data_IF_531723857829
#
_entry.id   IF_531723857829
#
_cell.length_a   1.000
_cell.length_b   1.000
_cell.length_c   1.000
_cell.angle_alpha   90.00
_cell.angle_beta   90.00
_cell.angle_gamma   90.00
#
_symmetry.space_group_name_H-M   'P 1'
#
loop_
_entity.id
_entity.type
_entity.pdbx_description
1 polymer ?
#
# COMPACT_ATOMS: atom_id res chain seq x y z
N UNK A 1 -36.81 -17.30 -18.57
CA UNK A 1 -36.24 -17.84 -19.73
C UNK A 1 -35.23 -18.18 -19.63
N UNK A 2 -34.57 -19.57 -19.78
CA UNK A 2 -33.04 -19.89 -19.72
C UNK A 2 -32.29 -19.49 -20.78
N UNK A 3 -32.47 -18.94 -21.88
CA UNK A 3 -31.79 -17.92 -22.44
C UNK A 3 -31.52 -16.67 -21.73
N UNK A 4 -31.79 -16.01 -21.31
CA UNK A 4 -32.10 -14.86 -20.71
C UNK A 4 -30.62 -14.58 -19.49
N UNK A 5 -29.34 -14.51 -19.97
CA UNK A 5 -28.43 -14.14 -19.08
C UNK A 5 -28.92 -12.63 -18.11
N UNK A 6 -28.40 -13.24 -16.71
CA UNK A 6 -28.94 -12.17 -15.77
C UNK A 6 -27.75 -11.90 -15.64
N UNK A 7 -27.79 -10.37 -14.84
CA UNK A 7 -26.58 -9.86 -14.76
C UNK A 7 -26.82 -8.79 -13.64
N UNK A 8 -25.72 -8.04 -12.66
CA UNK A 8 -26.07 -6.73 -11.91
C UNK A 8 -25.03 -5.79 -12.83
N UNK A 9 -25.53 -4.28 -13.02
CA UNK A 9 -24.67 -3.12 -13.22
C UNK A 9 -24.71 -2.25 -11.87
N UNK A 10 -23.66 -2.29 -11.21
CA UNK A 10 -23.52 -1.00 -10.37
C UNK A 10 -22.47 -0.21 -10.74
N UNK A 11 -22.63 1.24 -10.66
CA UNK A 11 -22.03 2.67 -10.69
C UNK A 11 -21.23 3.08 -9.07
N UNK A 12 -19.98 3.60 -9.61
CA UNK A 12 -19.28 3.71 -7.95
C UNK A 12 -18.28 4.78 -8.30
N UNK A 13 -18.07 5.98 -7.64
CA UNK A 13 -16.95 6.56 -7.75
C UNK A 13 -15.80 6.21 -6.85
N UNK A 14 -14.58 6.91 -7.30
CA UNK A 14 -13.77 6.41 -6.32
C UNK A 14 -13.56 7.09 -4.65
N UNK A 15 -13.38 6.89 -3.90
CA UNK A 15 -13.44 8.00 -2.45
C UNK A 15 -14.69 7.33 -1.60
N UNK A 16 -14.65 7.73 -0.39
CA UNK A 16 -15.30 7.11 0.26
C UNK A 16 -15.21 5.60 1.39
N UNK A 17 -15.76 4.93 2.24
CA UNK A 17 -15.48 4.25 3.06
C UNK A 17 -15.73 2.46 2.48
N UNK A 18 -16.11 2.80 1.23
CA UNK A 18 -16.46 1.41 0.04
C UNK A 18 -14.85 1.32 -0.49
N UNK A 19 -14.41 1.95 -1.11
CA UNK A 19 -14.13 2.31 -2.21
C UNK A 19 -12.72 1.27 -2.43
N UNK A 20 -11.86 1.11 -1.28
CA UNK A 20 -10.94 -0.03 -1.00
C UNK A 20 -11.64 -1.22 -1.49
N UNK A 21 -12.72 -1.74 -1.11
CA UNK A 21 -13.55 -2.95 -1.55
C UNK A 21 -13.68 -3.07 -2.99
N UNK A 22 -14.44 -1.83 -3.34
CA UNK A 22 -14.66 -1.75 -4.22
C UNK A 22 -13.37 -1.92 -5.67
N UNK A 23 -12.24 -1.24 -4.95
CA UNK A 23 -10.68 -1.59 -5.82
C UNK A 23 -10.49 -3.22 -6.34
N UNK A 24 -10.36 -3.75 -4.82
CA UNK A 24 -9.55 -5.01 -4.63
C UNK A 24 -10.44 -5.83 -5.56
N UNK A 25 -12.08 -5.71 -5.08
CA UNK A 25 -12.89 -6.94 -6.16
C UNK A 25 -13.13 -6.58 -7.37
N UNK A 26 -12.81 -5.20 -7.98
CA UNK A 26 -13.29 -4.88 -9.52
C UNK A 26 -12.27 -4.48 -10.31
N UNK A 27 -11.40 -3.54 -10.06
CA UNK A 27 -10.72 -2.69 -10.26
C UNK A 27 -8.72 -3.71 -10.15
N UNK A 28 -8.64 -3.31 -9.22
CA UNK A 28 -7.22 -4.54 -9.33
C UNK A 28 -6.77 -5.68 -9.93
N UNK A 29 -8.06 -6.54 -10.16
CA UNK A 29 -7.75 -8.03 -10.50
C UNK A 29 -7.60 -7.92 -12.60
N UNK A 30 -7.80 -7.11 -12.88
CA UNK A 30 -7.23 -6.96 -14.23
C UNK A 30 -7.65 -5.54 -14.60
N UNK A 31 -6.89 -5.57 -15.88
CA UNK A 31 -7.18 -4.51 -17.10
C UNK A 31 -8.95 -3.92 -17.10
N UNK A 32 -8.85 -2.66 -17.26
CA UNK A 32 -10.07 -2.19 -17.27
C UNK A 32 -10.66 -2.72 -18.68
N UNK A 33 -11.62 -2.60 -18.90
CA UNK A 33 -12.66 -3.49 -19.80
C UNK A 33 -12.29 -4.93 -20.03
N UNK A 34 -11.95 -5.55 -19.51
CA UNK A 34 -11.73 -7.20 -19.25
C UNK A 34 -12.74 -7.28 -18.88
N UNK A 35 -13.10 -8.80 -19.29
CA UNK A 35 -13.57 -9.75 -18.26
C UNK A 35 -13.28 -10.64 -17.57
N UNK A 36 -13.26 -11.03 -16.51
CA UNK A 36 -12.27 -11.76 -15.57
C UNK A 36 -13.19 -12.28 -14.37
N UNK A 37 -12.62 -14.26 -14.04
CA UNK A 37 -13.59 -14.63 -12.93
C UNK A 37 -13.04 -14.37 -11.97
N UNK A 38 -14.16 -14.47 -10.87
CA UNK A 38 -13.71 -13.67 -9.18
C UNK A 38 -13.07 -15.25 -8.31
N UNK A 39 -12.90 -15.51 -7.03
CA UNK A 39 -12.85 -16.43 -6.43
C UNK A 39 -13.94 -16.59 -6.35
N UNK A 40 -15.31 -16.26 -6.26
CA UNK A 40 -16.38 -17.11 -5.89
C UNK A 40 -17.05 -17.23 -7.26
N UNK A 41 -16.61 -17.69 -8.60
CA UNK A 41 -17.03 -17.88 -9.79
C UNK A 41 -17.41 -17.24 -10.54
N UNK A 42 -17.52 -15.84 -10.68
CA UNK A 42 -18.95 -14.75 -10.95
C UNK A 42 -18.17 -14.23 -11.59
N UNK A 43 -18.48 -13.99 -13.40
CA UNK A 43 -17.63 -13.01 -14.16
C UNK A 43 -18.09 -11.21 -13.72
N UNK A 44 -16.63 -10.37 -14.04
CA UNK A 44 -16.87 -8.93 -13.49
C UNK A 44 -16.03 -8.78 -14.88
N UNK A 45 -16.81 -7.12 -14.75
CA UNK A 45 -16.40 -6.50 -15.90
C UNK A 45 -15.96 -4.82 -15.11
N UNK A 46 -14.70 -4.11 -15.40
CA UNK A 46 -14.95 -3.25 -14.90
C UNK A 46 -14.67 -1.83 -15.92
N UNK A 47 -15.39 -0.51 -16.17
CA UNK A 47 -15.57 -0.53 -16.93
C UNK A 47 -15.26 0.92 -16.92
N UNK A 48 -14.24 1.78 -17.00
CA UNK A 48 -14.10 3.32 -16.33
C UNK A 48 -14.93 4.00 -17.31
N UNK A 49 -15.59 4.88 -16.09
CA UNK A 49 -16.17 6.52 -17.10
C UNK A 49 -15.27 7.69 -16.67
N UNK A 50 -14.94 8.57 -17.75
CA UNK A 50 -14.40 9.92 -17.38
C UNK A 50 -15.60 11.20 -17.62
N UNK A 51 -15.08 12.74 -17.02
CA UNK A 51 -15.90 13.04 -17.88
C UNK A 51 -16.21 13.07 -19.10
N UNK A 52 -15.00 13.06 -19.54
CA UNK A 52 -14.55 13.30 -21.11
C UNK A 52 -15.75 12.05 -22.02
N UNK A 53 -16.17 11.31 -21.18
CA UNK A 53 -16.88 10.14 -22.16
C UNK A 53 -18.30 10.54 -22.26
N UNK A 54 -18.74 11.76 -21.46
CA UNK A 54 -19.90 12.22 -21.39
C UNK A 54 -19.95 13.66 -22.25
N UNK A 55 -20.16 13.52 -23.29
CA UNK A 55 -20.18 14.55 -24.40
C UNK A 55 -21.29 16.24 -23.92
N UNK A 56 -22.05 15.32 -23.19
CA UNK A 56 -23.40 16.64 -22.62
C UNK A 56 -22.74 17.45 -21.71
N UNK A 57 -21.57 16.70 -20.65
CA UNK A 57 -20.73 17.12 -19.72
C UNK A 57 -19.98 17.94 -19.79
N UNK A 58 -19.25 17.61 -21.32
CA UNK A 58 -18.30 17.96 -21.02
C UNK A 58 -18.38 19.23 -22.28
N UNK A 59 -19.57 19.65 -22.36
CA UNK A 59 -19.04 20.63 -23.93
C UNK A 59 -19.49 21.99 -23.38
N UNK A 60 -19.98 22.59 -21.94
CA UNK A 60 -20.01 23.76 -22.03
C UNK A 60 -18.31 23.99 -20.69
N UNK A 61 -17.94 23.26 -20.35
CA UNK A 61 -17.05 23.25 -19.12
C UNK A 61 -17.26 23.42 -18.13
N UNK A 62 -18.61 23.77 -17.72
CA UNK A 62 -18.70 24.49 -16.41
C UNK A 62 -18.53 23.44 -15.18
N UNK A 63 -19.32 22.05 -15.84
CA UNK A 63 -19.13 20.79 -14.51
C UNK A 63 -17.76 20.89 -14.18
N UNK A 64 -16.47 20.88 -15.36
CA UNK A 64 -15.40 20.29 -15.27
C UNK A 64 -14.43 21.69 -14.51
N UNK A 65 -14.79 22.77 -14.24
CA UNK A 65 -14.36 24.14 -13.63
C UNK A 65 -14.94 24.01 -12.04
N UNK A 66 -16.13 23.25 -12.20
CA UNK A 66 -16.54 22.96 -10.95
C UNK A 66 -15.70 22.06 -10.12
N UNK A 67 -15.48 21.07 -10.90
CA UNK A 67 -14.60 19.76 -10.60
C UNK A 67 -13.30 20.02 -9.89
N UNK A 68 -12.82 20.82 -10.56
CA UNK A 68 -11.32 21.93 -10.67
C UNK A 68 -11.24 22.60 -9.55
N UNK A 69 -12.42 22.86 -8.52
CA UNK A 69 -12.83 23.97 -7.39
C UNK A 69 -12.81 23.07 -5.92
N UNK A 70 -12.53 21.94 -6.59
CA UNK A 70 -12.70 20.89 -4.84
C UNK A 70 -11.27 20.71 -4.48
N UNK A 71 -11.20 20.28 -3.52
CA UNK A 71 -9.99 19.71 -2.73
C UNK A 71 -8.93 19.01 -3.70
N UNK A 72 -7.63 19.37 -3.41
CA UNK A 72 -6.85 18.29 -3.95
C UNK A 72 -7.42 16.33 -4.31
N UNK A 73 -7.40 16.21 -3.42
CA UNK A 73 -8.04 14.62 -3.27
C UNK A 73 -9.36 14.31 -3.90
N UNK A 74 -10.49 14.67 -3.44
CA UNK A 74 -11.62 14.97 -4.68
C UNK A 74 -11.35 15.07 -5.49
N UNK A 75 -10.72 16.14 -6.35
CA UNK A 75 -10.40 16.39 -8.05
C UNK A 75 -9.91 15.56 -8.78
N UNK A 76 -9.00 14.42 -7.92
CA UNK A 76 -8.33 13.44 -8.19
C UNK A 76 -9.26 12.30 -8.42
N UNK A 77 -9.94 12.06 -7.50
CA UNK A 77 -11.09 11.02 -7.24
C UNK A 77 -12.10 11.40 -8.44
N UNK A 78 -13.11 12.51 -8.24
CA UNK A 78 -13.71 12.77 -8.95
C UNK A 78 -13.76 13.20 -11.00
N UNK A 79 -12.40 13.91 -11.09
CA UNK A 79 -12.48 14.60 -12.00
C UNK A 79 -11.33 13.73 -12.81
N UNK A 80 -10.42 12.97 -12.24
CA UNK A 80 -9.15 11.92 -13.05
C UNK A 80 -9.71 10.52 -12.79
N UNK A 81 -11.06 10.20 -12.17
CA UNK A 81 -11.15 8.38 -11.92
C UNK A 81 -10.17 7.60 -11.17
N UNK A 82 -9.43 8.59 -10.24
CA UNK A 82 -8.38 7.69 -9.53
C UNK A 82 -8.59 7.20 -8.37
N UNK A 83 -8.69 5.98 -8.11
CA UNK A 83 -9.40 5.03 -7.37
C UNK A 83 -7.92 4.91 -6.40
N UNK A 84 -6.71 5.47 -6.27
CA UNK A 84 -5.46 4.96 -5.59
C UNK A 84 -5.51 6.19 -4.65
N UNK A 85 -6.04 7.42 -4.71
CA UNK A 85 -6.24 8.58 -3.81
C UNK A 85 -7.50 8.32 -2.62
N UNK A 86 -7.12 8.31 -1.20
CA UNK A 86 -8.18 7.65 -0.42
C UNK A 86 -8.37 8.71 0.76
N UNK A 87 -9.28 9.69 0.90
CA UNK A 87 -9.66 10.18 2.13
C UNK A 87 -9.36 9.53 3.29
N UNK A 88 -8.33 10.29 4.04
CA UNK A 88 -7.65 9.91 5.48
C UNK A 88 -7.06 9.12 5.35
N UNK A 89 -6.26 8.85 3.96
CA UNK A 89 -4.44 8.67 4.14
C UNK A 89 -3.73 8.97 4.78
N UNK A 90 -2.94 8.69 5.74
CA UNK A 90 -1.89 9.79 6.42
C UNK A 90 -0.89 10.19 5.56
N UNK A 91 -0.34 10.24 4.72
CA UNK A 91 0.15 10.94 3.43
C UNK A 91 -0.36 11.27 2.55
N UNK A 92 -1.11 12.13 2.10
CA UNK A 92 -1.90 12.87 1.41
C UNK A 92 -1.23 13.15 0.17
N UNK A 93 -0.42 13.32 0.02
CA UNK A 93 0.90 14.14 -1.00
C UNK A 93 1.40 12.70 -1.74
N UNK A 94 1.25 11.35 -1.04
CA UNK A 94 2.01 10.56 -1.69
C UNK A 94 1.13 9.92 -3.16
N UNK A 95 1.64 10.16 -3.97
CA UNK A 95 1.46 9.93 -5.73
C UNK A 95 2.80 8.89 -6.21
N UNK A 96 1.70 8.09 -6.73
CA UNK A 96 2.52 6.50 -7.08
C UNK A 96 3.25 7.00 -8.52
N UNK A 97 3.08 7.99 -8.74
CA UNK A 97 3.64 8.01 -10.54
C UNK A 97 5.03 9.02 -10.05
N UNK A 98 4.88 9.48 -8.60
CA UNK A 98 6.07 10.06 -8.50
C UNK A 98 6.81 9.66 -7.06
N UNK A 99 6.16 9.01 -6.26
CA UNK A 99 7.16 8.42 -5.28
C UNK A 99 7.62 7.07 -5.63
N UNK A 100 7.15 6.25 -6.54
CA UNK A 100 7.51 5.12 -6.79
C UNK A 100 8.12 4.68 -7.97
N UNK A 101 9.32 4.13 -7.42
CA UNK A 101 10.47 4.51 -8.62
C UNK A 101 10.94 3.04 -8.94
N UNK A 102 11.24 2.83 -10.56
CA UNK A 102 12.14 1.44 -11.00
C UNK A 102 12.70 1.12 -9.87
N UNK A 103 12.77 -0.48 -9.75
CA UNK A 103 14.28 -0.92 -8.99
C UNK A 103 15.40 -0.91 -9.96
N UNK A 104 16.16 -0.97 -8.65
CA UNK A 104 17.95 -0.54 -9.28
C UNK A 104 18.64 -1.03 -8.16
N UNK A 105 19.77 -1.00 -8.54
CA UNK A 105 21.11 -1.89 -7.98
C UNK A 105 21.28 -0.55 -6.66
N UNK A 106 21.45 -1.07 -5.35
CA UNK A 106 21.35 -0.10 -4.53
C UNK A 106 23.43 -0.28 -4.13
N UNK A 107 24.11 0.76 -4.32
CA UNK A 107 25.37 0.62 -4.20
C UNK A 107 25.45 0.22 -2.48
N UNK A 108 26.57 -0.29 -2.27
CA UNK A 108 26.86 -1.03 -0.95
C UNK A 108 27.58 -0.03 -0.25
N UNK A 109 27.97 0.97 -1.01
CA UNK A 109 28.45 2.30 0.08
C UNK A 109 27.42 3.23 0.53
N UNK A 110 26.27 2.66 0.18
CA UNK A 110 24.85 4.13 0.77
C UNK A 110 24.41 2.90 2.31
N UNK A 111 24.53 4.03 3.06
CA UNK A 111 23.76 3.62 4.77
C UNK A 111 22.49 2.60 4.13
N UNK A 112 22.04 1.81 4.61
CA UNK A 112 21.17 0.97 5.02
C UNK A 112 20.46 1.01 6.29
N UNK A 113 19.33 1.23 7.03
CA UNK A 113 18.81 1.07 7.99
C UNK A 113 17.24 0.55 7.97
N UNK A 114 17.01 -0.13 8.97
CA UNK A 114 15.14 -0.76 9.32
C UNK A 114 14.92 -0.23 10.35
N UNK A 115 13.66 0.31 10.38
CA UNK A 115 12.81 0.56 11.09
C UNK A 115 11.66 -0.80 11.19
N UNK A 116 11.10 -0.97 12.84
CA UNK A 116 10.41 -1.97 13.18
C UNK A 116 9.26 -1.42 13.93
N UNK A 117 8.39 -2.20 13.33
CA UNK A 117 6.68 -1.83 14.42
C UNK A 117 6.40 -2.85 14.87
N UNK A 118 5.87 -3.08 15.94
CA UNK A 118 5.79 -4.99 16.37
C UNK A 118 4.12 -4.89 16.84
N UNK A 119 3.39 -5.51 15.74
CA UNK A 119 1.80 -5.90 16.28
C UNK A 119 1.66 -7.65 16.54
N UNK A 120 1.41 -7.96 17.63
CA UNK A 120 1.09 -9.46 17.62
C UNK A 120 -0.66 -9.60 17.19
N UNK A 121 -1.85 -8.81 17.49
CA UNK A 121 -2.56 -8.72 17.29
C UNK A 121 -3.09 -7.91 15.79
N UNK A 122 -2.63 -6.89 16.09
CA UNK A 122 -2.10 -5.94 14.55
C UNK A 122 -0.78 -6.82 13.73
N UNK A 123 -1.02 -5.76 12.87
CA UNK A 123 0.09 -6.39 11.79
C UNK A 123 1.71 -6.39 12.48
N UNK A 124 2.70 -7.03 12.24
CA UNK A 124 4.10 -6.01 12.35
C UNK A 124 4.60 -5.71 10.80
N UNK A 125 5.22 -4.70 11.07
CA UNK A 125 6.09 -3.91 9.87
C UNK A 125 7.60 -3.61 9.99
N UNK A 126 7.84 -4.60 9.33
CA UNK A 126 9.35 -4.08 9.02
C UNK A 126 9.98 -3.60 7.76
N UNK A 127 10.91 -1.76 7.15
CA UNK A 127 11.16 -1.10 6.29
C UNK A 127 12.05 -0.76 6.53
N UNK A 128 12.55 -1.57 5.12
CA UNK A 128 14.17 -1.25 4.85
C UNK A 128 14.57 0.22 3.95
N UNK A 129 15.22 0.93 4.52
CA UNK A 129 15.31 2.00 3.58
C UNK A 129 17.23 2.16 3.32
N UNK A 130 17.10 3.33 2.59
CA UNK A 130 18.97 3.68 2.02
C UNK A 130 18.47 5.38 1.76
N UNK A 131 19.74 6.25 2.27
CA UNK A 131 19.58 7.06 1.85
C UNK A 131 20.20 7.57 0.79
N UNK A 132 20.13 8.59 -0.46
CA UNK A 132 20.67 8.53 -1.67
C UNK A 132 21.55 9.78 -1.36
N UNK A 133 23.20 9.22 -1.23
CA UNK A 133 24.02 10.29 -0.43
C UNK A 133 24.37 11.68 -1.53
N UNK A 134 23.42 11.60 -2.80
CA UNK A 134 23.55 12.97 -3.84
C UNK A 134 23.00 13.72 -3.06
N UNK A 135 21.54 13.11 -2.79
CA UNK A 135 20.44 14.52 -2.96
C UNK A 135 19.80 14.40 -1.37
N UNK A 136 19.91 13.02 -0.29
CA UNK A 136 19.53 13.27 0.81
C UNK A 136 18.23 12.51 0.68
N UNK A 137 17.47 11.76 -0.37
CA UNK A 137 16.43 11.26 -0.79
C UNK A 137 16.30 9.76 -0.08
N UNK A 138 15.09 9.73 0.41
CA UNK A 138 14.84 8.68 1.65
C UNK A 138 13.95 7.64 0.53
N UNK A 139 14.88 6.70 0.14
CA UNK A 139 14.61 5.35 -0.86
C UNK A 139 13.98 4.15 0.36
N UNK A 140 12.80 4.04 0.36
CA UNK A 140 12.38 2.19 0.85
C UNK A 140 12.67 1.24 -0.41
N UNK A 141 13.30 0.70 -0.03
CA UNK A 141 13.73 -0.82 -0.64
C UNK A 141 13.02 -2.05 -0.39
N UNK A 142 12.76 -2.57 0.38
CA UNK A 142 11.84 -3.74 1.15
C UNK A 142 11.18 -3.24 2.10
N UNK A 143 9.99 -3.87 2.14
CA UNK A 143 8.95 -4.38 3.37
C UNK A 143 8.85 -5.88 3.73
N UNK A 144 8.24 -5.65 4.67
CA UNK A 144 7.52 -7.01 5.52
C UNK A 144 6.66 -6.56 6.45
N UNK A 145 5.15 -7.16 5.83
CA UNK A 145 4.05 -6.50 6.86
C UNK A 145 3.21 -7.41 6.83
N UNK A 146 3.00 -7.98 8.11
CA UNK A 146 2.44 -9.19 8.62
C UNK A 146 2.24 -9.98 10.20
N UNK A 147 0.87 -10.14 9.98
CA UNK A 147 0.17 -10.85 11.44
C UNK A 147 0.24 -11.43 11.94
N UNK A 148 0.54 -12.23 13.51
CA UNK A 148 0.23 -13.27 14.73
C UNK A 148 1.61 -13.51 14.61
N UNK A 149 2.90 -12.67 14.35
CA UNK A 149 4.22 -13.24 14.48
C UNK A 149 4.48 -12.99 15.77
N UNK A 150 5.28 -13.75 16.48
CA UNK A 150 6.21 -13.88 17.92
C UNK A 150 7.36 -12.77 17.48
N UNK A 151 7.89 -12.07 18.83
CA UNK A 151 9.22 -11.93 18.76
C UNK A 151 10.22 -12.57 17.86
N UNK A 152 10.09 -13.93 18.10
CA UNK A 152 11.05 -14.69 17.61
C UNK A 152 11.17 -14.78 15.87
N UNK A 153 9.50 -15.23 16.29
CA UNK A 153 9.51 -15.06 14.58
C UNK A 153 9.64 -13.90 13.21
N UNK A 154 8.97 -13.28 14.30
CA UNK A 154 10.20 -11.61 13.77
C UNK A 154 11.10 -11.71 12.97
N UNK A 155 12.05 -11.95 14.29
CA UNK A 155 13.55 -11.82 13.99
C UNK A 155 14.03 -13.05 13.09
N UNK A 156 13.37 -13.94 12.87
CA UNK A 156 13.95 -14.97 11.48
C UNK A 156 13.80 -14.87 10.49
N UNK A 157 12.44 -13.86 10.18
CA UNK A 157 11.59 -13.73 9.21
C UNK A 157 13.16 -12.20 8.59
N UNK A 158 13.16 -11.83 9.29
CA UNK A 158 14.06 -10.40 9.20
C UNK A 158 15.20 -10.79 8.56
N UNK A 159 15.84 -11.87 9.36
CA UNK A 159 17.53 -12.65 9.38
C UNK A 159 17.27 -13.12 7.69
N UNK A 160 16.05 -13.66 7.64
CA UNK A 160 16.23 -14.65 6.14
C UNK A 160 16.10 -13.47 4.90
N UNK A 161 15.18 -12.37 5.37
CA UNK A 161 15.11 -11.34 4.35
C UNK A 161 16.54 -10.32 4.36
N UNK A 162 17.13 -10.62 5.38
CA UNK A 162 18.70 -10.08 5.10
C UNK A 162 19.87 -10.78 4.06
N UNK A 163 19.47 -12.17 4.16
CA UNK A 163 20.80 -12.76 3.72
C UNK A 163 21.33 -12.77 2.74
N UNK A 164 20.85 -12.01 1.50
CA UNK A 164 21.70 -10.98 0.37
C UNK A 164 22.80 -9.54 0.86
N UNK A 165 21.81 -9.33 2.07
CA UNK A 165 22.38 -7.75 2.18
C UNK A 165 23.79 -7.59 2.67
N UNK A 166 24.70 -7.25 1.98
CA UNK A 166 26.15 -6.62 2.27
C UNK A 166 26.54 -7.23 3.65
N UNK A 167 25.61 -6.17 4.46
CA UNK A 167 26.12 -6.42 6.06
C UNK A 167 24.99 -6.35 6.85
N UNK A 168 24.95 -6.37 8.37
CA UNK A 168 23.57 -6.78 9.19
C UNK A 168 22.92 -4.98 9.00
N UNK A 169 21.68 -4.70 8.87
CA UNK A 169 21.49 -3.66 8.77
C UNK A 169 20.99 -2.96 9.95
N UNK A 170 21.42 -1.98 10.57
CA UNK A 170 21.15 -1.49 12.12
C UNK A 170 19.59 -1.42 11.93
N UNK A 171 18.73 -1.43 13.14
CA UNK A 171 16.95 -0.66 13.01
C UNK A 171 17.24 -0.23 13.86
N UNK A 172 15.99 0.19 13.94
CA UNK A 172 15.19 1.18 15.26
C UNK A 172 13.74 0.67 15.55
N UNK A 173 13.73 0.10 16.77
CA UNK A 173 12.27 -0.61 17.30
C UNK A 173 11.72 0.77 18.64
N UNK A 174 10.26 0.25 18.17
CA UNK A 174 9.46 1.11 19.07
C UNK A 174 10.20 0.70 20.46
N UNK A 175 9.95 1.48 21.70
CA UNK A 175 10.18 1.23 22.65
C UNK A 175 9.03 0.65 23.62
N UNK A 176 8.08 0.42 23.02
CA UNK A 176 6.66 -0.76 23.94
C UNK A 176 7.20 -1.99 23.26
N UNK A 177 7.85 -2.34 22.73
CA UNK A 177 8.72 -3.76 22.26
C UNK A 177 9.76 -4.36 23.07
N UNK A 178 10.30 -3.27 24.27
CA UNK A 178 11.01 -3.80 24.92
C UNK A 178 10.36 -3.24 26.69
N UNK A 179 8.68 -3.48 27.21
CA UNK A 179 7.83 -3.85 27.60
C UNK A 179 7.73 -4.58 27.89
N UNK A 180 7.73 -5.49 29.24
CA UNK A 180 7.23 -6.81 29.52
C UNK A 180 5.59 -7.28 30.04
N UNK A 181 5.24 -8.16 28.74
CA UNK A 181 3.59 -8.15 28.15
C UNK A 181 3.79 -9.40 29.21
N UNK A 182 4.11 -10.28 29.91
CA UNK A 182 3.81 -10.99 31.19
C UNK A 182 5.32 -11.72 31.90
N UNK A 183 4.68 -12.65 32.89
CA UNK A 183 5.43 -12.98 33.83
C UNK A 183 7.07 -13.31 33.50
N UNK A 184 7.12 -14.47 32.41
CA UNK A 184 7.99 -15.22 32.18
C UNK A 184 8.29 -15.00 30.86
N UNK A 185 9.87 -15.06 30.09
CA UNK A 185 10.42 -14.73 28.93
C UNK A 185 10.92 -13.60 28.37
N UNK A 186 11.62 -13.60 27.02
CA UNK A 186 11.68 -12.64 26.47
C UNK A 186 11.31 -11.42 26.13
N UNK A 187 11.25 -9.97 26.21
CA UNK A 187 10.63 -8.99 25.62
C UNK A 187 11.07 -9.14 24.11
N UNK A 188 10.20 -8.47 22.92
CA UNK A 188 10.03 -8.98 21.99
C UNK A 188 11.33 -8.52 21.33
N UNK A 189 11.92 -7.17 21.45
CA UNK A 189 13.13 -6.38 21.50
C UNK A 189 14.44 -7.20 22.05
N UNK A 190 14.57 -8.05 23.19
CA UNK A 190 15.27 -9.19 23.79
C UNK A 190 15.51 -10.49 22.13
N UNK A 191 14.06 -10.50 22.10
CA UNK A 191 14.06 -11.22 20.92
C UNK A 191 14.92 -10.79 19.82
N UNK A 192 14.52 -10.12 18.97
CA UNK A 192 15.47 -9.78 18.18
C UNK A 192 16.69 -9.41 18.00
N UNK A 193 17.08 -8.51 19.54
CA UNK A 193 18.52 -8.60 20.14
C UNK A 193 19.23 -10.25 19.82
N UNK A 194 18.71 -11.04 20.37
CA UNK A 194 19.15 -13.00 20.19
C UNK A 194 19.36 -13.18 18.88
N UNK A 195 18.32 -12.69 17.80
CA UNK A 195 18.47 -12.98 16.33
C UNK A 195 19.36 -12.50 15.72
N UNK A 196 19.97 -11.43 16.46
CA UNK A 196 21.19 -10.64 15.58
C UNK A 196 20.82 -9.18 15.13
N UNK A 197 19.83 -8.68 15.33
CA UNK A 197 19.72 -7.40 14.93
C UNK A 197 19.54 -6.88 16.01
N UNK A 198 20.29 -5.79 15.34
CA UNK A 198 20.39 -4.17 16.82
C UNK A 198 20.37 -2.73 16.20
#
# INVERSE_FOLDING_TARGET
>A
DPEIETYMRCTANPGGVGATWVKKRYIDPHPPNETFTGPDNLSRKFIPARLQDNPYLAYDGRYEEMLKALPPTQRKQLLEGNWDVNEGAAFTEFDIDVHVIPPFFIPISWDRTKGIDYGYASESACIWATIDPTDGTLIVYRELYRKGLTGVDLGAIITEMELEDPYSVQGVLDTSAWARTGTTGPTVGESLVRAGHK
#
